data_IF_266605857474
#
_entry.id   IF_266605857474
#
_cell.length_a   1.000
_cell.length_b   1.000
_cell.length_c   1.000
_cell.angle_alpha   90.00
_cell.angle_beta   90.00
_cell.angle_gamma   90.00
#
_symmetry.space_group_name_H-M   'P 1'
#
loop_
_entity.id
_entity.type
_entity.pdbx_description
1 polymer ?
#
# COMPACT_ATOMS: atom_id res chain seq x y z
N UNK A 1 24.52 32.95 32.76
CA UNK A 1 24.59 31.10 32.76
C UNK A 1 22.91 31.04 31.62
N UNK A 2 23.05 30.27 30.33
CA UNK A 2 22.47 29.82 29.93
C UNK A 2 22.27 28.20 30.42
N UNK A 3 20.86 27.53 30.11
CA UNK A 3 20.57 27.23 29.12
C UNK A 3 18.72 26.51 29.13
N UNK A 4 17.97 26.71 28.43
CA UNK A 4 16.74 26.05 28.00
C UNK A 4 17.21 24.57 28.24
N UNK A 5 15.93 23.77 28.98
CA UNK A 5 15.78 22.10 28.32
C UNK A 5 14.41 22.00 27.65
N UNK A 6 14.14 21.88 26.39
CA UNK A 6 13.29 21.71 25.42
C UNK A 6 12.92 20.10 25.78
N UNK A 7 11.50 20.41 25.79
CA UNK A 7 10.55 19.15 26.65
C UNK A 7 10.66 18.31 25.07
N UNK A 8 10.86 17.20 25.35
CA UNK A 8 11.27 16.38 24.10
C UNK A 8 10.13 15.83 23.10
N UNK A 9 10.58 16.04 22.07
CA UNK A 9 9.94 15.74 20.98
C UNK A 9 9.64 14.19 20.75
N UNK A 10 8.41 14.22 21.02
CA UNK A 10 7.55 12.46 21.24
C UNK A 10 7.39 12.08 19.55
N UNK A 11 8.79 11.92 19.52
CA UNK A 11 8.86 10.63 18.55
C UNK A 11 7.79 9.16 19.22
N UNK A 12 6.56 9.66 18.10
CA UNK A 12 5.88 8.62 18.23
C UNK A 12 6.34 7.45 17.37
N UNK A 13 6.27 6.32 17.97
CA UNK A 13 6.37 5.39 17.63
C UNK A 13 6.09 4.65 16.68
N UNK A 14 6.27 3.81 15.85
CA UNK A 14 5.83 4.16 14.50
C UNK A 14 4.50 2.21 14.50
N UNK A 15 4.02 2.38 14.37
CA UNK A 15 2.36 1.77 14.82
C UNK A 15 2.34 0.26 14.22
N UNK A 16 2.07 -0.61 14.75
CA UNK A 16 2.36 -1.81 14.64
C UNK A 16 1.66 -1.75 13.12
N UNK A 17 2.44 -3.23 11.91
CA UNK A 17 2.52 -3.29 10.57
C UNK A 17 0.98 -3.15 10.65
N UNK A 18 0.07 -4.26 10.94
CA UNK A 18 -1.42 -4.08 10.22
C UNK A 18 -2.22 -2.39 10.37
N UNK A 19 -1.66 -1.95 11.90
CA UNK A 19 -2.25 -0.59 11.53
C UNK A 19 -1.68 0.66 10.89
N UNK A 20 -0.35 -0.01 10.05
CA UNK A 20 0.35 1.01 9.30
C UNK A 20 -0.29 0.84 7.95
N UNK A 21 -0.79 -0.51 7.73
CA UNK A 21 -1.73 -1.04 6.57
C UNK A 21 -2.99 -0.44 6.32
N UNK A 22 -3.85 -0.38 7.72
CA UNK A 22 -4.92 0.34 7.38
C UNK A 22 -5.28 1.75 7.05
N UNK A 23 -3.83 2.60 7.93
CA UNK A 23 -4.10 4.33 7.46
C UNK A 23 -3.41 4.22 5.96
N UNK A 24 -2.88 3.44 5.66
CA UNK A 24 -1.97 3.07 3.61
C UNK A 24 -3.69 3.08 3.48
N UNK A 25 -4.79 2.19 3.29
CA UNK A 25 -5.47 1.48 2.55
C UNK A 25 -6.69 2.91 2.66
N UNK A 26 -6.80 3.63 4.06
CA UNK A 26 -7.73 5.11 4.12
C UNK A 26 -7.37 6.40 3.39
N UNK A 27 -6.05 6.49 3.05
CA UNK A 27 -5.16 7.17 2.09
C UNK A 27 -5.59 6.98 1.49
N UNK A 28 -5.21 5.91 0.60
CA UNK A 28 -5.66 5.68 -0.61
C UNK A 28 -7.08 5.33 -1.32
N UNK A 29 -8.23 5.34 -0.16
CA UNK A 29 -9.51 4.96 -0.18
C UNK A 29 -10.19 7.04 -0.53
N UNK A 30 -9.43 7.94 0.28
CA UNK A 30 -9.28 9.39 0.21
C UNK A 30 -8.81 10.11 -1.32
N UNK A 31 -7.70 8.95 -1.60
CA UNK A 31 -7.59 9.73 -3.16
C UNK A 31 -8.03 9.33 -3.98
N UNK A 32 -8.97 7.87 -4.16
CA UNK A 32 -9.74 7.66 -4.92
C UNK A 32 -10.80 8.48 -5.37
N UNK A 33 -11.45 9.17 -3.61
CA UNK A 33 -12.49 9.89 -3.76
C UNK A 33 -12.40 11.06 -4.02
N UNK A 34 -11.09 11.66 -4.02
CA UNK A 34 -11.24 12.97 -4.50
C UNK A 34 -10.89 13.15 -5.94
N UNK A 35 -10.66 12.22 -6.48
CA UNK A 35 -10.86 12.18 -8.41
C UNK A 35 -12.54 11.25 -8.63
N UNK A 36 -13.14 11.31 -8.20
CA UNK A 36 -14.91 11.33 -8.42
C UNK A 36 -14.81 9.79 -8.76
N UNK A 37 -13.70 8.49 -8.27
CA UNK A 37 -14.54 7.54 -8.68
C UNK A 37 -15.36 6.78 -8.02
N UNK A 38 -15.82 6.00 -8.47
CA UNK A 38 -17.65 5.24 -8.25
C UNK A 38 -17.08 4.63 -6.42
N UNK A 39 -18.13 4.34 -5.98
CA UNK A 39 -17.74 4.04 -4.46
C UNK A 39 -17.05 2.27 -4.64
N UNK A 40 -18.09 1.59 -5.78
CA UNK A 40 -17.81 0.46 -6.03
C UNK A 40 -16.54 0.05 -6.79
N UNK A 41 -15.88 0.90 -7.05
CA UNK A 41 -14.36 0.69 -7.90
C UNK A 41 -14.03 0.66 -6.91
N UNK A 42 -13.79 1.76 -5.60
CA UNK A 42 -13.03 2.19 -4.60
C UNK A 42 -12.90 0.88 -3.31
N UNK A 43 -14.20 0.57 -3.22
CA UNK A 43 -14.13 -0.90 -2.27
C UNK A 43 -13.84 -2.05 -3.30
N UNK A 44 -13.73 -2.25 -4.37
CA UNK A 44 -13.29 -3.51 -5.19
C UNK A 44 -11.98 -3.45 -5.14
N UNK A 45 -10.93 -1.99 -5.50
CA UNK A 45 -9.96 -2.37 -5.17
C UNK A 45 -9.16 -2.51 -3.79
N UNK A 46 -9.88 -2.00 -2.99
CA UNK A 46 -9.17 -1.99 -1.49
C UNK A 46 -9.48 -3.54 -0.78
N UNK A 47 -10.45 -4.14 -1.10
CA UNK A 47 -10.73 -5.95 -0.96
C UNK A 47 -9.64 -6.48 -1.95
N UNK A 48 -9.27 -5.89 -3.35
CA UNK A 48 -7.92 -6.52 -3.79
C UNK A 48 -6.58 -6.73 -3.13
N UNK A 49 -6.50 -5.27 -2.49
CA UNK A 49 -5.30 -5.19 -1.97
C UNK A 49 -5.05 -5.97 -0.43
N UNK A 50 -6.47 -5.83 0.26
CA UNK A 50 -6.61 -6.70 1.12
C UNK A 50 -6.28 -8.05 1.01
N UNK A 51 -7.06 -8.77 0.13
CA UNK A 51 -6.99 -10.20 -0.24
C UNK A 51 -5.08 -10.41 -0.74
N UNK A 52 -4.60 -9.82 -1.39
CA UNK A 52 -2.78 -9.79 -2.05
C UNK A 52 -2.03 -9.39 -0.57
N UNK A 53 -2.75 -8.81 0.39
CA UNK A 53 -1.84 -8.66 1.76
C UNK A 53 -1.96 -10.15 2.34
N UNK A 54 -2.68 -10.46 2.30
CA UNK A 54 -3.21 -11.29 2.91
C UNK A 54 -2.87 -12.67 2.53
N UNK A 55 -2.49 -13.19 0.93
CA UNK A 55 -2.16 -13.96 0.59
C UNK A 55 -0.03 -13.83 0.55
N UNK A 56 0.36 -12.55 0.55
CA UNK A 56 1.64 -12.42 0.91
C UNK A 56 2.44 -12.44 1.75
N UNK A 57 1.38 -12.72 3.05
CA UNK A 57 1.72 -13.05 4.43
C UNK A 57 2.54 -11.69 5.02
N UNK A 58 3.00 -10.91 4.22
CA UNK A 58 3.96 -9.89 4.82
C UNK A 58 3.68 -8.34 4.03
N UNK A 59 3.35 -7.28 5.37
CA UNK A 59 2.87 -6.47 5.15
C UNK A 59 3.83 -4.85 5.08
N UNK A 60 4.34 -4.27 3.80
CA UNK A 60 4.19 -4.02 2.47
C UNK A 60 5.54 -3.88 2.08
N UNK A 61 6.91 -4.09 2.77
CA UNK A 61 7.99 -3.82 2.05
C UNK A 61 8.41 -4.97 1.36
N UNK A 62 8.37 -5.42 0.30
CA UNK A 62 8.86 -6.05 -0.14
C UNK A 62 7.91 -7.44 -0.62
N UNK A 63 7.01 -7.44 -1.52
CA UNK A 63 6.34 -8.55 -2.40
C UNK A 63 6.89 -8.51 -3.12
N UNK A 64 7.94 -9.53 -3.68
CA UNK A 64 8.65 -9.69 -4.96
C UNK A 64 7.84 -10.10 -5.78
N UNK A 65 8.63 -9.64 -7.31
CA UNK A 65 8.01 -9.85 -8.21
C UNK A 65 7.01 -11.30 -8.38
N UNK A 66 8.15 -12.14 -7.92
CA UNK A 66 7.53 -13.26 -7.94
C UNK A 66 6.25 -13.83 -7.17
N UNK A 67 5.88 -13.23 -5.65
CA UNK A 67 4.77 -13.21 -5.02
C UNK A 67 3.34 -12.63 -5.80
N UNK A 68 3.82 -11.54 -6.61
CA UNK A 68 2.32 -10.67 -7.69
C UNK A 68 2.59 -12.06 -8.70
N UNK A 69 3.23 -12.82 -9.34
CA UNK A 69 2.98 -13.53 -10.20
C UNK A 69 2.79 -14.68 -9.85
N UNK A 70 2.66 -15.18 -8.92
CA UNK A 70 1.87 -16.32 -8.22
C UNK A 70 0.64 -16.25 -7.90
N UNK A 71 0.15 -15.22 -6.95
CA UNK A 71 -0.76 -14.24 -6.95
C UNK A 71 -2.15 -14.33 -7.96
N UNK A 72 -1.20 -13.92 -8.85
CA UNK A 72 -2.30 -13.85 -9.97
C UNK A 72 -2.57 -14.88 -10.89
N UNK A 73 -1.32 -16.17 -11.30
CA UNK A 73 -1.19 -17.32 -11.72
C UNK A 73 -2.50 -18.45 -10.82
N UNK A 74 -2.65 -17.92 -9.51
CA UNK A 74 -3.41 -18.66 -8.63
C UNK A 74 -5.10 -18.40 -8.79
N UNK A 75 -5.45 -17.62 -9.85
CA UNK A 75 -6.70 -16.82 -10.29
C UNK A 75 -6.84 -17.52 -11.23
N UNK A 76 -6.41 -18.31 -12.11
CA UNK A 76 -6.55 -19.71 -13.40
C UNK A 76 -6.71 -20.88 -12.64
N UNK A 77 -6.46 -21.14 -11.87
CA UNK A 77 -6.15 -22.42 -10.50
C UNK A 77 -7.82 -22.31 -9.91
N UNK A 78 -9.04 -21.53 -10.27
CA UNK A 78 -10.16 -21.57 -9.29
C UNK A 78 -10.91 -21.93 -9.60
N UNK A 79 -12.07 -22.28 -9.69
CA UNK A 79 -13.63 -23.23 -10.22
C UNK A 79 -14.51 -22.20 -9.83
N UNK A 80 -14.75 -21.33 -10.99
CA UNK A 80 -14.53 -21.69 -12.33
C UNK A 80 -13.15 -20.41 -12.13
N UNK A 81 -12.49 -20.45 -13.33
CA UNK A 81 -11.02 -19.70 -13.58
C UNK A 81 -11.75 -17.78 -13.76
N UNK A 82 -10.69 -17.55 -13.02
CA UNK A 82 -10.99 -16.17 -13.25
C UNK A 82 -11.09 -15.35 -14.75
N UNK A 83 -12.06 -15.12 -15.06
CA UNK A 83 -11.33 -14.46 -16.72
C UNK A 83 -10.62 -13.69 -16.97
N UNK A 84 -9.98 -13.36 -18.20
CA UNK A 84 -8.43 -13.00 -18.42
C UNK A 84 -8.71 -11.11 -18.31
N UNK A 85 -10.23 -11.05 -18.73
CA UNK A 85 -9.94 -9.40 -18.09
C UNK A 85 -10.33 -8.95 -16.78
N UNK A 86 -10.15 -10.09 -16.61
CA UNK A 86 -10.65 -9.32 -14.82
C UNK A 86 -9.41 -9.76 -13.94
N UNK A 87 -8.35 -10.51 -14.25
CA UNK A 87 -7.22 -11.08 -13.64
C UNK A 87 -6.32 -9.21 -14.53
N UNK A 88 -6.65 -9.21 -15.46
CA UNK A 88 -6.22 -7.86 -16.27
C UNK A 88 -6.30 -6.83 -15.42
N UNK A 89 -7.31 -6.66 -14.77
CA UNK A 89 -8.28 -5.31 -14.33
C UNK A 89 -7.84 -5.10 -13.08
N UNK A 90 -7.43 -7.02 -12.34
CA UNK A 90 -7.27 -6.62 -11.41
C UNK A 90 -5.37 -6.21 -10.90
N UNK A 91 -4.67 -7.08 -11.93
CA UNK A 91 -3.39 -6.28 -11.79
C UNK A 91 -3.52 -4.77 -12.38
N UNK A 92 -3.59 -4.37 -12.96
CA UNK A 92 -3.96 -2.49 -13.06
C UNK A 92 -3.83 -1.77 -12.08
N UNK A 93 -5.05 -2.42 -11.05
CA UNK A 93 -5.82 -1.79 -9.84
C UNK A 93 -4.64 -1.99 -8.78
N UNK A 94 -3.67 -3.06 -8.30
CA UNK A 94 -2.36 -3.33 -7.90
C UNK A 94 -0.87 -2.39 -8.21
N UNK A 95 -1.22 -2.31 -9.47
CA UNK A 95 -0.24 -1.03 -9.91
C UNK A 95 -0.46 0.01 -9.59
N UNK A 96 -2.07 0.78 -9.70
CA UNK A 96 -2.55 1.67 -9.03
C UNK A 96 -1.94 1.91 -7.77
N UNK A 97 -2.37 1.02 -6.59
CA UNK A 97 -1.79 0.51 -5.68
C UNK A 97 -0.66 1.08 -5.36
N UNK A 98 0.64 0.43 -6.02
CA UNK A 98 1.66 0.13 -5.79
C UNK A 98 2.42 1.87 -6.39
N UNK A 99 1.69 2.53 -7.32
CA UNK A 99 2.59 3.82 -7.30
C UNK A 99 1.88 4.70 -6.15
N UNK A 100 1.03 4.34 -5.70
CA UNK A 100 0.10 5.60 -5.04
C UNK A 100 0.85 5.74 -3.46
N UNK A 101 1.65 4.38 -3.19
CA UNK A 101 2.35 4.28 -2.08
C UNK A 101 4.00 4.60 -1.81
N UNK A 102 4.48 4.58 -3.67
CA UNK A 102 5.95 4.81 -3.81
C UNK A 102 5.89 6.34 -4.39
N UNK A 103 4.69 7.45 -4.99
CA UNK A 103 4.58 8.81 -5.44
C UNK A 103 4.69 9.17 -3.74
N UNK A 104 6.00 9.99 -4.15
CA UNK A 104 6.33 11.08 -2.78
C UNK A 104 5.27 12.30 -2.59
N UNK A 105 4.26 12.37 -3.50
CA UNK A 105 3.31 13.16 -2.63
C UNK A 105 2.27 12.65 -1.70
N UNK A 106 2.28 11.35 -1.93
CA UNK A 106 1.47 10.37 -0.97
C UNK A 106 2.18 9.93 0.00
N UNK A 107 3.51 9.68 -0.07
CA UNK A 107 4.57 9.24 0.26
C UNK A 107 4.76 9.56 1.80
N UNK A 108 4.06 8.62 2.97
CA UNK A 108 5.27 8.79 4.08
C UNK A 108 6.42 8.30 4.02
N UNK A 109 7.38 9.64 3.77
CA UNK A 109 8.64 9.11 3.95
C UNK A 109 9.01 9.13 5.45
N UNK A 110 8.77 7.77 5.90
CA UNK A 110 9.66 7.32 7.11
C UNK A 110 10.73 6.21 6.59
N UNK A 111 11.84 6.87 6.18
CA UNK A 111 13.11 6.63 6.27
C UNK A 111 14.24 7.08 5.34
N UNK A 112 14.33 8.47 6.58
CA UNK A 112 15.28 8.79 5.86
C UNK A 112 16.42 9.36 4.37
N UNK A 113 16.33 10.07 3.73
CA UNK A 113 17.58 10.43 2.80
C UNK A 113 18.85 10.52 4.27
N UNK A 114 19.28 9.21 3.88
CA UNK A 114 20.73 9.91 4.60
C UNK A 114 21.49 10.81 3.66
N UNK A 115 22.14 12.06 4.07
CA UNK A 115 22.83 13.05 4.12
C UNK A 115 23.80 11.94 3.22
N UNK A 116 23.97 11.93 2.04
CA UNK A 116 25.37 11.73 1.15
C UNK A 116 26.47 12.75 1.18
N UNK A 117 27.10 12.52 1.99
CA UNK A 117 28.43 13.79 1.91
C UNK A 117 29.20 13.24 0.33
N UNK A 118 29.37 14.88 -0.05
CA UNK A 118 30.13 14.69 -0.99
C UNK A 118 31.53 13.90 -1.94
#
# INVERSE_FOLDING_TARGET
MATAGRAGSNVRAPAPAPVMFEAVLEGWSRQQRSRLLARKTVRDRLRLVGRFAEYAGTYPRQGTPEVVEAYFAAQFTKDPPAAHSTVRGRQNDLELFCSFITDSRYGRSAATRGEQPR
#
